data_IF_505676247129
#
_entry.id   IF_505676247129
#
_cell.length_a   1.000
_cell.length_b   1.000
_cell.length_c   1.000
_cell.angle_alpha   90.00
_cell.angle_beta   90.00
_cell.angle_gamma   90.00
#
_symmetry.space_group_name_H-M   'P 1'
#
loop_
_entity.id
_entity.type
_entity.pdbx_description
1 polymer ?
#
# COMPACT_ATOMS: atom_id res chain seq x y z
N UNK A 1 19.94 7.29 -0.61
CA UNK A 1 19.26 6.97 0.58
C UNK A 1 19.22 8.34 1.36
N UNK A 2 18.47 8.85 1.11
CA UNK A 2 17.80 9.83 2.23
C UNK A 2 18.25 10.06 3.47
N UNK A 3 18.86 10.52 4.75
CA UNK A 3 19.08 10.53 6.21
C UNK A 3 17.99 10.86 6.19
N UNK A 4 16.90 9.67 7.04
CA UNK A 4 15.98 10.21 7.41
C UNK A 4 16.14 11.41 8.89
N UNK A 5 17.69 11.31 9.55
CA UNK A 5 17.29 12.17 10.59
C UNK A 5 17.82 13.66 9.87
N UNK A 6 17.83 14.06 9.08
CA UNK A 6 18.22 15.10 8.35
C UNK A 6 16.67 15.68 7.49
N UNK A 7 16.05 15.04 7.58
CA UNK A 7 14.15 15.68 6.74
C UNK A 7 13.33 15.84 8.38
N UNK A 8 13.32 17.45 7.97
CA UNK A 8 11.91 17.37 9.33
C UNK A 8 10.78 16.78 9.56
N UNK A 9 10.40 16.69 10.87
CA UNK A 9 9.36 15.51 10.99
C UNK A 9 7.92 15.88 10.22
N UNK A 10 7.78 17.27 10.06
CA UNK A 10 6.50 17.97 9.71
C UNK A 10 6.63 17.19 7.52
N UNK A 11 7.41 17.41 7.66
CA UNK A 11 8.18 17.15 5.92
C UNK A 11 7.87 15.22 5.95
N UNK A 12 8.65 14.68 6.70
CA UNK A 12 7.89 13.14 7.01
C UNK A 12 6.71 13.03 7.05
N UNK A 13 6.34 13.97 7.84
CA UNK A 13 4.47 13.70 8.12
C UNK A 13 3.66 14.06 6.39
N UNK A 14 4.08 15.05 6.43
CA UNK A 14 3.43 15.37 5.12
C UNK A 14 3.49 14.22 4.28
N UNK A 15 5.02 14.06 3.79
CA UNK A 15 5.06 12.50 2.42
C UNK A 15 4.77 11.21 2.77
N UNK A 16 4.51 10.96 4.09
CA UNK A 16 4.03 9.70 4.97
C UNK A 16 2.35 10.12 4.77
N UNK A 17 1.71 10.92 4.81
CA UNK A 17 0.25 11.05 4.62
C UNK A 17 -0.09 11.34 3.48
N UNK A 18 0.49 11.79 2.00
CA UNK A 18 0.58 11.49 0.71
C UNK A 18 0.36 10.46 0.22
N UNK A 19 1.86 10.03 0.56
CA UNK A 19 1.98 8.43 -0.12
C UNK A 19 0.98 7.39 0.37
N UNK A 20 0.68 7.39 1.51
CA UNK A 20 -0.55 6.59 2.11
C UNK A 20 -1.53 6.93 1.45
N UNK A 21 -2.04 8.06 1.30
CA UNK A 21 -3.51 7.94 0.55
C UNK A 21 -3.00 7.62 -0.74
N UNK A 22 -2.23 7.71 -1.49
CA UNK A 22 -2.05 6.97 -3.07
C UNK A 22 -1.74 5.74 -2.94
N UNK A 23 -0.73 4.77 -2.07
CA UNK A 23 -1.03 3.79 -1.75
C UNK A 23 -1.98 3.17 -1.43
N UNK A 24 -3.14 3.61 -0.41
CA UNK A 24 -4.92 2.91 -0.44
C UNK A 24 -5.31 3.18 -1.83
N UNK A 25 -5.39 4.26 -2.26
CA UNK A 25 -5.98 4.33 -3.37
C UNK A 25 -5.54 3.59 -4.71
N UNK A 26 -3.73 3.50 -5.00
CA UNK A 26 -3.84 2.45 -5.73
C UNK A 26 -3.91 1.02 -5.70
N UNK A 27 -3.98 0.27 -4.10
CA UNK A 27 -4.23 -0.82 -3.82
C UNK A 27 -5.70 -1.26 -4.93
N UNK A 28 -6.67 -0.38 -4.05
CA UNK A 28 -8.09 -0.51 -4.39
C UNK A 28 -8.11 -0.34 -6.38
N UNK A 29 -7.53 0.18 -6.87
CA UNK A 29 -7.48 0.24 -8.33
C UNK A 29 -7.20 -0.73 -9.18
N UNK A 30 -5.75 -1.09 -8.25
CA UNK A 30 -5.03 -2.49 -8.73
C UNK A 30 -5.77 -3.43 -8.47
N UNK A 31 -6.84 -3.53 -7.90
CA UNK A 31 -7.26 -4.69 -7.61
C UNK A 31 -8.33 -4.51 -8.53
N UNK A 32 -8.90 -3.53 -9.26
CA UNK A 32 -9.90 -3.46 -10.43
C UNK A 32 -9.67 -3.86 -11.35
N UNK A 33 -8.25 -4.41 -11.61
CA UNK A 33 -7.52 -4.27 -12.98
C UNK A 33 -6.69 -5.26 -12.66
N UNK A 34 -5.93 -5.49 -12.42
CA UNK A 34 -5.13 -6.60 -12.16
C UNK A 34 -5.16 -8.33 -11.48
N UNK A 35 -5.77 -9.14 -12.56
CA UNK A 35 -5.67 -10.28 -11.81
C UNK A 35 -5.04 -11.30 -10.92
N UNK A 36 -3.73 -11.07 -10.80
CA UNK A 36 -2.85 -11.72 -9.70
C UNK A 36 -3.66 -10.80 -8.02
N UNK A 37 -3.70 -9.37 -8.36
CA UNK A 37 -4.04 -8.92 -7.20
C UNK A 37 -5.65 -9.10 -6.87
N UNK A 38 -6.61 -9.39 -7.73
CA UNK A 38 -7.84 -9.95 -7.49
C UNK A 38 -7.88 -11.32 -7.00
N UNK A 39 -6.60 -12.67 -7.98
CA UNK A 39 -6.71 -13.74 -6.85
C UNK A 39 -6.41 -13.29 -5.65
N UNK A 40 -5.53 -12.51 -4.93
CA UNK A 40 -4.62 -12.44 -4.11
C UNK A 40 -6.37 -11.70 -2.70
N UNK A 41 -6.65 -11.08 -3.33
CA UNK A 41 -8.06 -10.05 -2.71
C UNK A 41 -9.31 -11.30 -2.32
N UNK A 42 -9.76 -12.29 -3.57
CA UNK A 42 -10.76 -13.04 -3.20
C UNK A 42 -10.31 -14.12 -2.38
N UNK A 43 -9.10 -14.19 -1.50
CA UNK A 43 -8.53 -15.37 -0.61
C UNK A 43 -9.13 -14.61 0.97
N UNK A 44 -9.10 -13.36 0.83
CA UNK A 44 -9.69 -12.69 1.72
C UNK A 44 -11.22 -12.71 2.13
N UNK A 45 -11.78 -13.09 3.44
CA UNK A 45 -13.38 -13.02 3.96
C UNK A 45 -13.93 -11.60 3.21
N UNK A 46 -15.11 -12.48 3.12
CA UNK A 46 -16.12 -10.77 2.40
C UNK A 46 -16.44 -10.19 3.94
N UNK A 47 -16.69 -8.68 3.79
CA UNK A 47 -16.47 -7.86 4.72
C UNK A 47 -15.43 -7.58 5.25
N UNK A 48 -14.06 -8.31 5.62
CA UNK A 48 -13.19 -8.14 6.10
C UNK A 48 -12.30 -7.06 5.91
N UNK A 49 -11.47 -6.39 7.10
CA UNK A 49 -11.34 -4.86 7.42
C UNK A 49 -9.72 -4.97 7.22
N UNK A 50 -8.85 -3.79 6.91
CA UNK A 50 -7.69 -4.02 6.65
C UNK A 50 -7.28 -2.49 6.94
N UNK A 51 -6.00 -2.38 7.27
CA UNK A 51 -6.01 -0.91 8.08
C UNK A 51 -4.40 -0.73 8.30
N UNK A 52 -3.41 0.34 7.66
CA UNK A 52 -2.43 0.41 7.77
C UNK A 52 -2.34 2.00 8.61
N UNK A 53 -1.30 2.41 10.11
CA UNK A 53 -1.46 3.04 10.37
C UNK A 53 0.15 3.68 11.36
N UNK A 54 -0.01 4.97 11.56
CA UNK A 54 1.34 5.29 11.86
C UNK A 54 0.85 5.85 13.52
N UNK A 55 1.80 4.93 14.56
CA UNK A 55 1.52 5.48 15.98
C UNK A 55 2.05 6.70 16.43
N UNK A 56 1.75 7.71 17.36
CA UNK A 56 -0.32 7.14 17.88
C UNK A 56 -0.76 7.92 17.32
N UNK A 57 -1.24 8.59 16.60
CA UNK A 57 -2.20 9.42 15.99
C UNK A 57 -1.66 10.24 14.51
N UNK A 58 -0.61 9.38 13.76
CA UNK A 58 -0.80 9.28 12.79
C UNK A 58 -1.38 9.31 11.37
N UNK A 59 -0.99 9.06 10.25
CA UNK A 59 -1.47 8.82 8.81
C UNK A 59 -2.17 7.25 9.15
N UNK A 60 -3.08 7.33 8.40
CA UNK A 60 -3.70 6.19 8.12
C UNK A 60 -4.67 5.60 7.17
N UNK A 61 -4.84 4.54 6.60
CA UNK A 61 -6.08 4.38 5.86
C UNK A 61 -6.58 3.39 6.39
N UNK A 62 -7.92 2.71 5.41
CA UNK A 62 -8.72 1.50 5.92
C UNK A 62 -9.22 1.18 4.57
N UNK A 63 -9.23 -0.02 5.11
CA UNK A 63 -9.81 -0.56 3.57
C UNK A 63 -10.71 -2.10 4.14
N UNK A 64 -12.12 -2.24 3.22
CA UNK A 64 -12.72 -3.17 3.55
C UNK A 64 -12.69 -4.18 1.83
N UNK A 65 -12.78 -5.60 2.20
CA UNK A 65 -13.32 -6.65 1.67
C UNK A 65 -14.80 -6.58 0.76
N UNK A 66 -15.42 -5.84 0.26
CA UNK A 66 -17.07 -6.16 -0.73
C UNK A 66 -17.12 -7.39 -0.61
N UNK A 67 -18.51 -8.10 -0.57
CA UNK A 67 -18.91 -9.29 -0.98
C UNK A 67 -18.61 -9.93 -2.19
N UNK A 68 -18.27 -8.67 -3.22
CA UNK A 68 -17.89 -8.81 -4.62
C UNK A 68 -16.01 -8.99 -4.63
N UNK A 69 -15.79 -9.39 -3.43
CA UNK A 69 -14.41 -9.40 -3.32
C UNK A 69 -13.57 -8.27 -4.03
N UNK A 70 -14.29 -7.00 -3.94
CA UNK A 70 -13.34 -5.96 -4.38
C UNK A 70 -12.94 -5.19 -3.32
N UNK A 71 -11.91 -4.70 -3.64
CA UNK A 71 -11.10 -3.41 -2.31
C UNK A 71 -12.20 -2.44 -2.20
N UNK A 72 -12.48 -1.87 -0.81
CA UNK A 72 -12.94 -0.44 -1.09
C UNK A 72 -12.35 0.39 0.24
N UNK A 73 -12.38 1.62 -0.13
CA UNK A 73 -11.20 2.49 0.89
C UNK A 73 -12.62 3.50 1.49
N UNK A 74 -12.19 3.13 3.32
CA UNK A 74 -13.06 3.56 3.70
C UNK A 74 -12.96 4.91 4.39
N UNK A 75 -13.13 5.33 5.18
CA UNK A 75 -12.38 6.81 6.32
C UNK A 75 -11.92 6.06 7.43
N UNK A 76 -10.70 6.46 7.34
CA UNK A 76 -9.90 5.75 8.64
C UNK A 76 -10.21 6.03 9.93
N UNK A 77 -10.88 5.28 11.02
CA UNK A 77 -11.29 4.84 12.26
C UNK A 77 -13.34 4.57 12.16
N UNK A 78 -13.49 4.74 11.07
CA UNK A 78 -14.60 4.34 10.95
C UNK A 78 -15.09 2.92 11.43
N UNK A 79 -14.48 2.28 11.25
CA UNK A 79 -15.04 0.65 12.06
C UNK A 79 -13.51 0.06 12.38
N UNK A 80 -13.45 -0.94 13.47
CA UNK A 80 -12.20 -1.59 13.73
C UNK A 80 -12.11 -2.59 12.50
N UNK A 81 -10.45 -2.53 12.69
CA UNK A 81 -10.10 -3.43 11.23
C UNK A 81 -9.76 -4.61 12.37
N UNK A 82 -10.26 -5.61 10.94
CA UNK A 82 -10.19 -7.27 11.48
C UNK A 82 -8.05 -7.59 11.48
N UNK A 83 -7.61 -6.64 10.43
CA UNK A 83 -6.11 -6.76 10.64
C UNK A 83 -5.72 -5.54 10.43
N UNK A 84 -4.91 -4.78 11.32
CA UNK A 84 -3.87 -3.92 11.28
C UNK A 84 -2.46 -3.92 11.27
N UNK A 85 -2.02 -3.09 10.64
CA UNK A 85 -0.50 -2.94 10.33
C UNK A 85 -0.27 -1.28 10.96
N UNK A 86 0.59 -1.59 12.06
CA UNK A 86 0.91 0.29 12.83
C UNK A 86 2.54 0.35 12.89
N UNK A 87 2.78 1.05 11.62
CA UNK A 87 4.03 1.47 12.14
C UNK A 87 4.51 2.42 13.64
N UNK A 88 5.53 2.00 14.33
CA UNK A 88 5.77 2.09 15.36
C UNK A 88 6.20 3.96 15.99
N UNK A 89 6.85 4.35 14.56
CA UNK A 89 7.36 5.59 14.45
C UNK A 89 7.08 6.07 12.95
N UNK A 90 6.58 8.05 12.85
CA UNK A 90 7.10 8.35 11.86
C UNK A 90 8.07 8.13 10.80
N UNK A 91 9.27 7.86 11.27
CA UNK A 91 10.65 7.88 10.61
C UNK A 91 10.75 6.36 9.84
N UNK A 92 9.53 5.31 10.92
CA UNK A 92 9.83 3.88 10.15
C UNK A 92 8.77 4.33 8.76
N UNK A 93 7.94 4.63 9.05
CA UNK A 93 6.55 4.58 7.93
C UNK A 93 7.56 5.41 6.84
N UNK A 94 8.02 6.23 7.21
CA UNK A 94 8.94 7.44 6.08
C UNK A 94 9.65 6.93 5.20
N UNK A 95 10.25 5.65 6.38
CA UNK A 95 11.55 4.05 5.38
C UNK A 95 10.80 3.49 4.03
N UNK A 96 9.48 3.33 4.60
CA UNK A 96 9.26 2.28 3.97
C UNK A 96 8.07 2.94 2.56
N UNK A 97 7.58 4.07 3.34
CA UNK A 97 6.83 4.93 1.89
C UNK A 97 7.69 5.48 0.65
N UNK A 98 9.00 6.08 1.22
CA UNK A 98 9.80 6.26 0.90
C UNK A 98 10.85 5.09 -0.53
N UNK A 99 10.72 3.81 -0.17
CA UNK A 99 11.37 3.11 -1.12
C UNK A 99 12.16 2.90 -0.63
N UNK A 100 12.91 2.98 0.97
CA UNK A 100 14.26 3.09 1.08
C UNK A 100 14.53 1.51 2.16
N UNK A 101 13.31 1.08 2.17
CA UNK A 101 13.14 -0.75 3.43
C UNK A 101 12.14 -0.97 2.89
N UNK A 102 11.91 -2.00 2.52
CA UNK A 102 10.87 -2.93 2.50
C UNK A 102 9.84 -3.57 3.44
N UNK A 103 9.02 -3.75 2.85
CA UNK A 103 7.60 -4.13 3.91
C UNK A 103 8.17 -5.14 5.07
N UNK A 104 8.81 -6.35 3.94
CA UNK A 104 9.57 -7.12 4.90
C UNK A 104 11.15 -6.89 6.04
N UNK A 105 11.62 -5.97 5.53
CA UNK A 105 12.79 -5.46 6.11
C UNK A 105 12.57 -4.84 7.48
N UNK A 106 10.97 -3.97 7.43
CA UNK A 106 10.56 -3.03 8.13
C UNK A 106 9.86 -3.80 9.37
N UNK A 107 8.86 -4.85 9.15
CA UNK A 107 8.65 -6.21 10.07
C UNK A 107 10.02 -7.07 10.53
N UNK A 108 10.98 -7.20 10.64
CA UNK A 108 12.13 -7.90 10.69
C UNK A 108 13.22 -7.21 11.56
N UNK A 109 13.25 -5.91 11.01
CA UNK A 109 13.58 -4.55 12.03
C UNK A 109 12.48 -4.05 12.88
N UNK A 110 11.51 -4.98 13.31
CA UNK A 110 11.02 -4.88 14.72
C UNK A 110 10.12 -3.25 14.68
N UNK A 111 9.89 -2.06 13.30
CA UNK A 111 9.63 -1.29 13.43
C UNK A 111 8.12 -1.07 12.90
N UNK A 112 7.60 -1.97 13.16
CA UNK A 112 5.94 -2.37 12.72
C UNK A 112 5.15 -3.51 13.37
N UNK A 113 4.18 -3.47 13.73
CA UNK A 113 3.36 -4.09 14.21
C UNK A 113 1.97 -4.76 13.45
N UNK A 114 2.05 -6.05 13.53
CA UNK A 114 0.56 -6.14 12.37
C UNK A 114 -0.36 -7.58 13.99
N UNK A 115 -1.33 -6.70 13.27
CA UNK A 115 -2.44 -6.99 14.58
C UNK A 115 -3.58 -7.66 13.91
N UNK A 116 -3.32 -9.39 14.05
CA UNK A 116 -4.50 -9.69 13.25
C UNK A 116 -3.73 -11.23 13.04
N UNK A 117 -4.99 -11.96 11.81
CA UNK A 117 -3.58 -13.05 11.55
C UNK A 117 -2.71 -12.99 10.53
N UNK A 118 -1.25 -13.43 10.48
CA UNK A 118 -0.25 -12.55 9.80
C UNK A 118 -0.32 -13.44 8.55
N UNK A 119 -1.16 -14.43 8.40
CA UNK A 119 -1.21 -14.96 7.11
C UNK A 119 -2.07 -14.26 6.11
N UNK A 120 -2.94 -13.46 6.59
CA UNK A 120 -3.75 -11.92 5.73
C UNK A 120 -2.84 -11.00 5.99
N UNK A 121 -1.95 -10.28 6.83
CA UNK A 121 -0.81 -9.57 6.00
C UNK A 121 0.14 -10.03 5.18
N UNK A 122 0.79 -11.22 5.58
CA UNK A 122 1.55 -11.55 4.24
C UNK A 122 0.85 -11.33 3.01
N UNK A 123 -0.48 -11.39 2.84
CA UNK A 123 -1.26 -12.02 1.88
C UNK A 123 -1.71 -10.46 1.56
N UNK A 124 -1.82 -9.32 2.21
CA UNK A 124 -1.58 -7.73 1.57
C UNK A 124 -0.28 -7.26 1.06
N UNK A 125 0.91 -7.80 1.88
CA UNK A 125 1.81 -7.36 1.59
C UNK A 125 1.98 -7.70 -0.38
N UNK A 126 2.11 -9.01 -0.16
CA UNK A 126 1.52 -9.61 -2.01
C UNK A 126 1.05 -8.46 -2.74
N UNK A 127 -0.28 -8.48 -2.00
CA UNK A 127 -1.03 -7.16 -3.20
C UNK A 127 -0.26 -5.92 -3.17
N UNK A 128 -0.16 -5.25 -2.54
CA UNK A 128 0.96 -4.17 -1.95
C UNK A 128 2.35 -4.22 -3.13
N UNK A 129 3.09 -5.26 -3.25
CA UNK A 129 4.02 -5.50 -3.87
C UNK A 129 4.05 -5.51 -5.28
N UNK A 130 3.20 -6.18 -5.54
CA UNK A 130 2.20 -6.35 -6.93
C UNK A 130 1.88 -4.91 -7.56
N UNK A 131 1.22 -4.16 -7.17
CA UNK A 131 1.00 -2.65 -7.08
C UNK A 131 1.81 -2.11 -7.17
N UNK A 132 2.71 -1.96 -6.46
CA UNK A 132 4.40 -1.52 -6.07
C UNK A 132 4.95 -1.42 -7.51
N UNK A 133 4.97 -2.83 -7.91
CA UNK A 133 6.12 -3.30 -9.22
C UNK A 133 5.05 -2.59 -10.81
N UNK A 134 3.99 -2.52 -10.56
CA UNK A 134 2.91 -2.21 -11.64
C UNK A 134 3.39 -0.59 -11.94
N UNK A 135 2.99 0.18 -10.71
CA UNK A 135 2.71 1.45 -10.92
C UNK A 135 4.66 1.62 -10.78
N UNK A 136 5.29 1.49 -9.81
CA UNK A 136 6.85 2.10 -9.69
C UNK A 136 7.75 2.07 -11.23
N UNK A 137 8.51 3.21 -11.59
CA UNK A 137 9.72 2.83 -12.19
C UNK A 137 10.53 1.79 -11.99
N UNK A 138 11.20 0.96 -12.37
CA UNK A 138 11.64 -0.25 -12.50
C UNK A 138 12.96 -0.04 -11.32
N UNK A 139 13.55 0.76 -11.38
CA UNK A 139 15.06 1.34 -10.15
C UNK A 139 13.91 1.60 -8.83
N UNK A 140 12.26 2.15 -8.89
CA UNK A 140 12.45 2.06 -7.51
C UNK A 140 11.28 0.80 -7.08
N UNK A 141 10.69 0.38 -7.90
CA UNK A 141 10.33 -1.04 -8.22
C UNK A 141 11.52 -2.06 -7.24
N UNK A 142 12.41 -1.96 -7.53
CA UNK A 142 13.73 -2.69 -7.04
C UNK A 142 13.65 -2.89 -5.41
N UNK A 143 13.46 -1.19 -5.17
CA UNK A 143 13.89 -1.28 -3.62
C UNK A 143 12.59 -1.19 -3.14
N UNK A 144 11.08 -1.35 -3.79
CA UNK A 144 10.30 -1.58 -2.82
C UNK A 144 9.96 -2.88 -2.39
N UNK A 145 9.84 -3.77 -3.37
CA UNK A 145 9.43 -5.15 -3.57
C UNK A 145 10.61 -6.14 -2.83
N UNK A 146 10.33 -7.78 -2.16
CA UNK A 146 11.00 -8.63 -1.89
C UNK A 146 11.95 -8.89 -3.05
N UNK A 147 11.14 -9.10 -4.02
CA UNK A 147 12.19 -9.61 -5.61
C UNK A 147 11.16 -9.25 -6.34
N UNK A 148 11.73 -8.45 -8.03
CA UNK A 148 11.40 -8.15 -9.02
C UNK A 148 10.90 -9.20 -9.44
N UNK A 149 9.54 -9.34 -9.96
CA UNK A 149 9.53 -10.18 -10.93
C UNK A 149 9.98 -10.18 -12.11
N UNK A 150 10.56 -10.81 -12.84
CA UNK A 150 11.82 -11.30 -13.89
C UNK A 150 10.88 -11.38 -15.26
N UNK A 151 9.41 -11.91 -15.29
CA UNK A 151 8.91 -11.83 -16.27
C UNK A 151 7.89 -11.01 -16.90
N UNK A 152 7.89 -9.89 -16.53
CA UNK A 152 7.11 -8.40 -16.54
C UNK A 152 7.89 -7.98 -18.02
N UNK A 153 7.03 -8.02 -18.74
CA UNK A 153 7.02 -7.92 -20.42
C UNK A 153 7.05 -6.45 -20.36
N UNK A 154 7.73 -5.46 -21.20
CA UNK A 154 7.85 -4.04 -20.89
C UNK A 154 6.06 -3.32 -21.81
N UNK A 155 5.44 -4.65 -22.10
CA UNK A 155 4.50 -3.85 -22.89
C UNK A 155 3.29 -4.18 -21.96
N UNK A 156 3.22 -4.89 -21.36
CA UNK A 156 2.53 -5.45 -19.77
C UNK A 156 2.55 -3.89 -18.55
N UNK A 157 3.74 -3.55 -18.46
CA UNK A 157 4.20 -2.66 -17.45
C UNK A 157 3.68 -1.21 -18.13
N UNK A 158 3.49 -1.29 -19.70
CA UNK A 158 3.03 0.23 -20.15
C UNK A 158 1.87 0.33 -19.98
N UNK A 159 0.83 -0.74 -20.75
CA UNK A 159 -0.34 -0.74 -20.62
C UNK A 159 -1.05 -0.68 -19.19
N UNK A 160 -0.62 -1.71 -18.92
CA UNK A 160 -1.14 -2.05 -17.37
C UNK A 160 -1.00 -0.65 -16.45
N UNK A 161 0.45 -0.10 -16.47
CA UNK A 161 0.42 0.97 -15.54
C UNK A 161 -0.15 2.43 -15.80
N UNK A 162 -0.37 2.48 -17.02
CA UNK A 162 -1.10 3.42 -18.07
C UNK A 162 -2.42 3.48 -17.45
N UNK A 163 -3.07 2.37 -17.32
CA UNK A 163 -4.47 2.06 -16.66
C UNK A 163 -5.23 2.30 -15.55
N UNK A 164 -3.57 2.34 -14.56
CA UNK A 164 -3.81 2.42 -12.90
C UNK A 164 -3.55 3.20 -12.97
N UNK A 165 -2.70 4.47 -13.43
CA UNK A 165 -1.94 5.81 -13.61
C UNK A 165 -3.30 6.09 -13.97
N UNK A 166 -4.36 6.36 -14.89
CA UNK A 166 -5.68 7.09 -15.29
C UNK A 166 -6.80 6.66 -14.24
N UNK A 167 -6.73 5.39 -13.81
CA UNK A 167 -7.79 5.66 -12.77
C UNK A 167 -7.90 6.67 -11.78
N UNK A 168 -6.63 6.15 -11.29
CA UNK A 168 -5.85 6.80 -9.84
C UNK A 168 -6.34 8.34 -10.31
N UNK A 169 -5.59 9.00 -10.96
CA UNK A 169 -6.03 10.24 -12.08
C UNK A 169 -7.31 10.70 -11.81
N UNK A 170 -8.49 9.64 -12.61
CA UNK A 170 -9.60 9.96 -12.18
C UNK A 170 -10.59 9.95 -10.76
N UNK A 171 -9.76 8.94 -10.18
CA UNK A 171 -9.96 8.99 -8.53
C UNK A 171 -9.90 10.20 -7.88
N UNK A 172 -8.93 11.37 -8.64
CA UNK A 172 -8.34 12.36 -7.88
C UNK A 172 -9.67 13.42 -8.45
N UNK A 173 -9.75 13.12 -10.16
CA UNK A 173 -10.75 14.24 -10.68
C UNK A 173 -12.20 14.20 -9.75
N UNK A 174 -12.88 13.11 -9.52
CA UNK A 174 -14.25 13.06 -9.42
C UNK A 174 -14.15 13.12 -7.80
N UNK A 175 -13.12 13.55 -7.18
CA UNK A 175 -13.22 14.01 -5.89
C UNK A 175 -13.62 16.00 -6.08
N UNK A 176 -13.59 16.18 -7.23
CA UNK A 176 -13.24 17.88 -7.13
C UNK A 176 -14.64 18.12 -7.82
N UNK A 177 -15.41 17.02 -7.98
CA UNK A 177 -16.89 17.65 -8.51
C UNK A 177 -18.17 17.51 -7.39
#
# INVERSE_FOLDING_TARGET
MINVNSVKPALQLTYVKLMMDVIGRGLVMASQVDSEIQQEVAKFPANFTLSMNVFPNGPAFLAKVTENHQLELLTPGSLKADLTITFKHLSHAFLVFSFQESTAQAFAHDRMIADGDISYAIRLVRCLNKMESLILPKMVAELAVKEYPTELGLKEKLTGAANIYLKVAQSYLKRSA
#
